data_IF_099223844923
#
_entry.id   IF_099223844923
#
_cell.length_a   1.000
_cell.length_b   1.000
_cell.length_c   1.000
_cell.angle_alpha   90.00
_cell.angle_beta   90.00
_cell.angle_gamma   90.00
#
_symmetry.space_group_name_H-M   'P 1'
#
loop_
_entity.id
_entity.type
_entity.pdbx_description
1 polymer ?
#
# COMPACT_ATOMS: atom_id res chain seq x y z
N UNK A 1 8.40 -1.01 -18.14
CA UNK A 1 8.37 -1.79 -16.82
C UNK A 1 7.35 -1.60 -15.83
N UNK A 2 6.68 -0.06 -15.74
CA UNK A 2 6.22 -0.09 -14.69
C UNK A 2 4.42 -0.78 -14.63
N UNK A 3 4.34 -1.16 -15.65
CA UNK A 3 2.89 -2.22 -16.06
C UNK A 3 2.70 -3.20 -15.31
N UNK A 4 4.32 -3.91 -15.35
CA UNK A 4 4.08 -5.41 -15.14
C UNK A 4 4.68 -5.92 -13.76
N UNK A 5 3.84 -4.54 -12.86
CA UNK A 5 3.97 -4.67 -11.32
C UNK A 5 2.47 -4.86 -10.69
N UNK A 6 1.91 -4.21 -11.98
CA UNK A 6 0.59 -3.78 -11.21
C UNK A 6 -0.27 -5.12 -10.63
N UNK A 7 -0.72 -5.33 -9.22
CA UNK A 7 -1.73 -6.61 -8.82
C UNK A 7 -2.43 -6.97 -10.07
N UNK A 8 -3.21 -8.29 -10.71
CA UNK A 8 -3.92 -8.42 -11.23
C UNK A 8 -5.62 -8.07 -10.73
N UNK A 9 -6.86 -7.01 -11.76
CA UNK A 9 -7.42 -6.73 -10.95
C UNK A 9 -7.39 -4.94 -10.90
N UNK A 10 -6.10 -4.57 -11.46
CA UNK A 10 -6.35 -3.16 -11.11
C UNK A 10 -6.80 -2.46 -12.53
N UNK A 11 -7.73 -3.61 -13.42
CA UNK A 11 -7.82 -2.78 -15.12
C UNK A 11 -8.27 -2.15 -15.71
N UNK A 12 -9.40 -1.79 -14.56
CA UNK A 12 -10.91 -1.15 -15.15
C UNK A 12 -10.97 -0.18 -14.12
N UNK A 13 -11.19 -0.05 -13.08
CA UNK A 13 -11.49 1.16 -11.84
C UNK A 13 -10.33 1.81 -11.04
N UNK A 14 -10.26 2.38 -10.60
CA UNK A 14 -9.15 3.45 -10.08
C UNK A 14 -9.80 3.94 -8.78
N UNK A 15 -9.80 4.05 -7.67
CA UNK A 15 -10.68 4.83 -6.65
C UNK A 15 -9.70 5.13 -5.34
N UNK A 16 -10.04 6.46 -5.37
CA UNK A 16 -9.32 7.11 -4.18
C UNK A 16 -9.97 7.09 -3.29
N UNK A 17 -9.77 6.72 -2.03
CA UNK A 17 -10.50 7.92 -0.14
C UNK A 17 -9.41 8.65 0.07
N UNK A 18 -9.83 9.75 0.37
CA UNK A 18 -9.14 11.28 0.72
C UNK A 18 -9.63 11.22 2.27
N UNK A 19 -8.66 11.84 2.84
CA UNK A 19 -9.32 12.28 4.31
C UNK A 19 -7.72 13.59 4.33
N UNK A 20 -8.26 14.46 4.77
CA UNK A 20 -7.39 15.85 5.05
C UNK A 20 -7.63 16.65 6.22
N UNK A 21 -6.85 17.47 7.15
CA UNK A 21 -6.88 17.90 7.72
C UNK A 21 -5.87 19.40 8.53
N UNK A 22 -6.37 20.20 8.97
CA UNK A 22 -5.73 21.85 8.47
C UNK A 22 -4.29 21.57 9.05
N UNK A 23 -3.50 22.66 8.87
CA UNK A 23 -1.92 22.94 9.63
C UNK A 23 -1.88 22.72 10.76
N UNK A 24 -2.89 23.46 11.53
CA UNK A 24 -3.41 23.57 13.06
C UNK A 24 -3.77 22.43 13.88
N UNK A 25 -4.16 21.29 13.23
CA UNK A 25 -5.20 19.99 13.86
C UNK A 25 -3.92 19.20 14.67
N UNK A 26 -4.79 19.07 15.55
CA UNK A 26 -3.30 18.16 17.14
C UNK A 26 -3.10 17.22 16.32
N UNK A 27 -1.50 16.47 16.93
CA UNK A 27 -1.08 15.18 16.60
C UNK A 27 -2.29 14.06 16.39
N UNK A 28 -2.84 14.04 17.81
CA UNK A 28 -4.12 12.86 18.34
C UNK A 28 -5.28 12.63 17.77
N UNK A 29 -5.62 14.19 17.03
CA UNK A 29 -7.17 14.04 15.83
C UNK A 29 -6.18 13.59 14.45
N UNK A 30 -5.19 13.80 14.05
CA UNK A 30 -4.57 13.60 12.70
C UNK A 30 -4.67 11.66 12.77
N UNK A 31 -3.81 10.97 13.86
CA UNK A 31 -3.71 10.07 13.97
C UNK A 31 -5.52 9.42 14.29
N UNK A 32 -6.30 9.69 14.61
CA UNK A 32 -7.63 9.67 14.51
C UNK A 32 -7.94 9.87 13.38
N UNK A 33 -7.69 10.52 12.51
CA UNK A 33 -8.34 10.68 11.09
C UNK A 33 -7.48 9.67 10.46
N UNK A 34 -6.18 9.16 10.36
CA UNK A 34 -5.23 8.34 9.99
C UNK A 34 -6.21 6.81 9.83
N UNK A 35 -6.64 6.61 11.51
CA UNK A 35 -7.61 5.24 11.69
C UNK A 35 -8.43 4.71 11.11
N UNK A 36 -9.05 6.08 10.69
CA UNK A 36 -10.71 6.32 10.41
C UNK A 36 -10.58 5.86 8.78
N UNK A 37 -9.38 6.23 7.93
CA UNK A 37 -9.04 5.92 6.68
C UNK A 37 -8.89 4.47 6.34
N UNK A 38 -7.63 4.11 7.18
CA UNK A 38 -7.48 3.19 7.31
C UNK A 38 -8.94 1.81 7.68
N UNK A 39 -9.28 2.46 8.48
CA UNK A 39 -10.61 1.34 8.58
C UNK A 39 -11.64 1.51 7.22
N UNK A 40 -11.77 2.55 6.66
CA UNK A 40 -12.58 3.02 5.71
C UNK A 40 -12.07 2.69 4.13
N UNK A 41 -10.68 1.93 4.31
CA UNK A 41 -9.57 1.70 3.21
C UNK A 41 -9.62 0.20 3.30
N UNK A 42 -9.95 -0.57 4.33
CA UNK A 42 -10.00 -1.97 4.84
C UNK A 42 -11.90 -2.44 4.29
N UNK A 43 -12.35 -1.44 5.17
CA UNK A 43 -14.07 -1.44 4.90
C UNK A 43 -13.88 -2.13 2.80
N UNK A 44 -13.85 -0.73 2.02
CA UNK A 44 -13.72 -1.03 0.78
C UNK A 44 -13.24 -2.40 0.08
N UNK A 45 -12.47 -2.85 0.80
CA UNK A 45 -11.39 -4.21 0.31
C UNK A 45 -11.99 -4.98 0.64
N UNK A 46 -12.93 -5.64 1.78
CA UNK A 46 -13.62 -6.20 2.18
C UNK A 46 -14.84 -6.23 1.25
N UNK A 47 -15.00 -5.71 0.42
CA UNK A 47 -16.03 -5.19 -0.30
C UNK A 47 -15.94 -5.68 -1.99
N UNK A 48 -14.84 -5.87 -2.27
CA UNK A 48 -14.08 -6.03 -3.45
C UNK A 48 -13.41 -6.98 -3.75
N UNK A 49 -13.39 -8.08 -2.95
CA UNK A 49 -11.93 -9.09 -2.94
C UNK A 49 -11.16 -9.39 -3.95
N UNK A 50 -9.77 -9.57 -3.97
CA UNK A 50 -9.23 -9.46 -5.31
C UNK A 50 -8.31 -8.12 -5.71
N UNK A 51 -9.02 -6.81 -5.19
CA UNK A 51 -8.48 -5.49 -5.80
C UNK A 51 -7.23 -5.42 -5.46
N UNK A 52 -6.29 -4.71 -5.64
CA UNK A 52 -5.24 -4.51 -5.17
C UNK A 52 -5.49 -2.83 -4.78
N UNK A 53 -4.18 -1.98 -4.16
CA UNK A 53 -3.93 -0.57 -3.92
C UNK A 53 -3.04 -0.64 -4.85
N UNK A 54 -2.74 0.93 -5.17
CA UNK A 54 -1.45 1.66 -6.01
C UNK A 54 -0.77 1.94 -4.92
N UNK A 55 0.39 1.63 -4.55
CA UNK A 55 1.36 1.76 -3.59
C UNK A 55 1.67 3.68 -3.41
N UNK A 56 1.79 4.19 -4.41
CA UNK A 56 2.35 5.88 -4.70
C UNK A 56 0.75 6.52 -4.44
N UNK A 57 -0.27 6.20 -4.25
CA UNK A 57 -1.96 6.61 -3.65
C UNK A 57 -2.12 5.59 -2.53
N UNK A 58 -1.52 4.59 -1.56
CA UNK A 58 -1.82 4.45 -0.60
C UNK A 58 -2.04 4.80 1.13
N UNK A 59 -2.84 4.22 1.71
CA UNK A 59 -2.95 4.37 2.64
C UNK A 59 -1.04 3.90 3.90
N UNK A 60 -0.67 4.21 3.96
CA UNK A 60 0.16 4.30 4.75
C UNK A 60 0.44 3.22 5.93
N UNK A 61 -1.01 3.19 6.85
CA UNK A 61 -1.05 1.98 7.56
C UNK A 61 -1.60 0.74 6.61
N UNK A 62 -1.67 0.57 5.51
CA UNK A 62 -2.64 -1.19 4.99
C UNK A 62 -1.67 -1.90 6.22
N UNK A 63 -2.57 -2.55 6.29
CA UNK A 63 -1.90 -4.12 7.15
C UNK A 63 -1.99 -5.13 6.50
N UNK A 64 -2.47 -5.11 5.42
CA UNK A 64 -2.06 -6.03 4.21
C UNK A 64 -1.39 -5.25 3.02
N UNK A 65 -0.54 -4.91 3.29
CA UNK A 65 0.61 -4.49 1.84
C UNK A 65 0.98 -5.03 1.58
N UNK A 66 1.49 -6.16 1.51
CA UNK A 66 2.43 -7.39 0.86
C UNK A 66 1.45 -7.68 -0.38
N UNK A 67 0.22 -8.21 0.30
CA UNK A 67 -1.04 -8.40 -0.95
C UNK A 67 -1.37 -7.51 -1.72
N UNK A 68 -2.02 -6.61 -1.32
CA UNK A 68 -2.46 -4.94 -1.55
C UNK A 68 -1.89 -4.27 -2.55
N UNK A 69 -0.25 -4.27 -2.58
CA UNK A 69 0.38 -3.48 -3.36
C UNK A 69 1.15 -4.23 -4.35
N UNK A 70 1.43 -5.32 -4.68
CA UNK A 70 2.48 -6.22 -4.61
C UNK A 70 1.82 -7.92 -5.37
N UNK A 71 0.61 -8.37 -4.41
CA UNK A 71 0.25 -9.69 -4.62
C UNK A 71 0.58 -10.45 -4.71
N UNK A 72 0.40 -11.30 -5.64
CA UNK A 72 1.63 -12.71 -6.30
C UNK A 72 2.73 -11.88 -6.94
N UNK A 73 2.98 -11.13 -7.40
CA UNK A 73 4.41 -10.79 -7.65
C UNK A 73 5.07 -10.36 -6.79
N UNK A 74 4.85 -10.41 -5.41
CA UNK A 74 5.63 -10.03 -4.46
C UNK A 74 7.29 -11.06 -3.74
N UNK A 75 6.63 -12.41 -4.53
CA UNK A 75 7.98 -13.41 -3.83
C UNK A 75 8.90 -13.26 -5.28
N UNK A 76 8.58 -12.55 -6.47
CA UNK A 76 9.70 -12.44 -7.15
C UNK A 76 10.08 -11.22 -7.20
N UNK A 77 9.56 -10.39 -7.10
CA UNK A 77 10.25 -8.72 -6.87
C UNK A 77 11.14 -8.64 -5.40
N UNK A 78 10.80 -9.69 -4.23
CA UNK A 78 11.84 -9.82 -3.29
C UNK A 78 12.89 -10.90 -3.65
N UNK A 79 12.65 -11.78 -4.68
CA UNK A 79 13.96 -12.55 -5.19
C UNK A 79 15.13 -11.33 -5.91
N UNK A 80 14.52 -10.07 -6.67
CA UNK A 80 15.35 -9.83 -7.31
C UNK A 80 15.95 -8.71 -6.69
N UNK A 81 14.89 -8.18 -5.32
CA UNK A 81 15.77 -7.78 -4.46
C UNK A 81 17.01 -8.15 -3.66
N UNK A 82 16.71 -9.25 -2.93
CA UNK A 82 17.94 -9.52 -2.17
C UNK A 82 18.82 -10.25 -3.29
N UNK A 83 18.69 -10.32 -4.84
CA UNK A 83 19.97 -10.69 -5.04
C UNK A 83 20.97 -8.85 -5.76
N UNK A 84 20.17 -7.61 -4.98
CA UNK A 84 20.07 -6.95 -5.82
C UNK A 84 21.00 -5.76 -4.68
N UNK A 85 20.33 -5.96 -4.03
CA UNK A 85 20.52 -5.32 -2.70
C UNK A 85 20.50 -6.48 -0.91
N UNK A 86 21.49 -7.19 -0.75
CA UNK A 86 22.01 -8.38 -0.39
C UNK A 86 22.07 -7.52 1.00
N UNK A 87 22.03 -6.47 1.11
CA UNK A 87 22.66 -5.69 2.31
C UNK A 87 21.54 -4.98 2.81
N UNK A 88 20.61 -5.07 2.27
CA UNK A 88 19.59 -4.22 2.93
C UNK A 88 19.24 -2.33 2.89
N UNK A 89 20.26 -2.33 1.66
CA UNK A 89 20.52 -0.45 2.13
C UNK A 89 19.29 0.32 1.72
N UNK A 90 18.61 -0.29 0.54
CA UNK A 90 17.66 0.77 -0.03
C UNK A 90 15.92 0.14 0.42
N UNK A 91 15.53 1.01 1.90
CA UNK A 91 14.62 0.22 2.48
C UNK A 91 13.51 1.89 2.49
N UNK A 92 12.68 1.27 2.60
CA UNK A 92 11.42 2.10 2.40
C UNK A 92 10.03 1.50 3.22
N UNK A 93 8.84 1.96 4.16
CA UNK A 93 7.81 1.66 4.53
C UNK A 93 7.01 1.28 3.52
N UNK A 94 6.91 -0.76 3.65
CA UNK A 94 5.59 -0.94 2.67
C UNK A 94 6.71 -1.61 1.24
N UNK A 95 7.86 -1.39 1.13
CA UNK A 95 8.70 -1.79 0.10
C UNK A 95 8.66 -3.14 0.12
N UNK A 96 9.12 -3.62 -0.99
CA UNK A 96 9.62 -4.91 -1.12
C UNK A 96 11.01 -5.21 0.12
N UNK A 97 10.68 -6.07 0.88
CA UNK A 97 11.45 -6.18 1.89
C UNK A 97 11.84 -5.78 2.84
N UNK A 98 10.40 -4.92 2.81
CA UNK A 98 10.33 -4.41 4.32
C UNK A 98 9.61 -5.01 5.04
N UNK A 99 10.41 -5.92 6.14
CA UNK A 99 10.09 -7.05 7.41
C UNK A 99 10.85 -6.83 8.48
#
# INVERSE_FOLDING_TARGET
>A
MLLQSIPPGVEHHHIILTSGWLPNTTFADRDTIRRSLTNQTQTLASLVPGFGSYNDEADYNEPNWKEAFWGSNYARLKSIKDRLDPRGLFTCHHCVGDE
#
